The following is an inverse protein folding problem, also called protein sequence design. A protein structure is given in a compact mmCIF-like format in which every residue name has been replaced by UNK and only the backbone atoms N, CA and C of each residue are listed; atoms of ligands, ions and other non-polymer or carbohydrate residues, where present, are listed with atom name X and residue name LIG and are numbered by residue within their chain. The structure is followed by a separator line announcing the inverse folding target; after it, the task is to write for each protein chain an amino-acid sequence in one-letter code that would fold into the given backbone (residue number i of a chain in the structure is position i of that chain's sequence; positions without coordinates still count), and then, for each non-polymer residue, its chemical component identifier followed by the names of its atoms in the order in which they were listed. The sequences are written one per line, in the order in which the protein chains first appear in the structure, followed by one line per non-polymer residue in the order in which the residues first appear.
data_IF_069247721230
#
_entry.id   IF_069247721230
#
_cell.length_a   1.000
_cell.length_b   1.000
_cell.length_c   1.000
_cell.angle_alpha   90.00
_cell.angle_beta   90.00
_cell.angle_gamma   90.00
#
_symmetry.space_group_name_H-M   'P 1'
#
loop_
_entity.id
_entity.type
_entity.pdbx_description
1 polymer ?
#
# COMPACT_ATOMS: atom_id res chain seq x y z
N UNK A 1 -9.16 -11.93 14.02
CA UNK A 1 -10.16 -11.20 15.08
C UNK A 1 -9.14 -10.48 15.96
N UNK A 2 -8.00 -11.09 16.57
CA UNK A 2 -7.70 -10.37 17.20
C UNK A 2 -7.48 -9.36 16.66
N UNK A 3 -6.38 -9.06 15.42
CA UNK A 3 -6.33 -7.99 14.75
C UNK A 3 -7.46 -6.78 14.86
N UNK A 4 -8.47 -6.73 14.03
CA UNK A 4 -9.74 -6.52 14.38
C UNK A 4 -10.20 -5.79 15.90
N UNK A 5 -9.80 -6.43 16.51
CA UNK A 5 -10.61 -5.64 17.91
C UNK A 5 -9.56 -4.84 18.38
N UNK A 6 -8.14 -4.94 18.30
CA UNK A 6 -7.38 -3.61 18.11
C UNK A 6 -7.27 -2.89 17.82
N UNK A 7 -7.70 -2.91 16.04
CA UNK A 7 -8.10 -1.23 14.94
C UNK A 7 -9.69 -0.94 15.60
N UNK A 8 -10.39 -1.69 16.08
CA UNK A 8 -11.34 -1.19 16.34
C UNK A 8 -11.56 0.12 17.89
N UNK A 9 -10.71 -0.62 18.70
CA UNK A 9 -10.19 0.15 19.86
C UNK A 9 -9.36 1.22 19.56
N UNK A 10 -8.51 0.66 18.79
CA UNK A 10 -7.72 1.89 17.74
C UNK A 10 -9.06 3.51 17.52
N UNK A 11 -9.64 3.33 16.63
CA UNK A 11 -10.81 4.08 15.89
C UNK A 11 -11.54 4.27 16.68
N UNK A 12 -12.18 3.56 18.08
CA UNK A 12 -13.09 4.66 19.05
C UNK A 12 -11.79 5.77 19.78
N UNK A 13 -10.59 5.22 19.96
CA UNK A 13 -9.72 6.13 20.32
C UNK A 13 -9.38 7.60 19.77
N UNK A 14 -9.82 7.92 18.12
CA UNK A 14 -9.43 8.71 17.35
C UNK A 14 -10.36 10.46 17.79
N UNK A 15 -10.86 9.73 18.09
CA UNK A 15 -12.62 11.21 18.06
C UNK A 15 -12.31 11.73 19.41
N UNK A 16 -11.48 11.12 20.81
CA UNK A 16 -11.10 11.49 21.81
C UNK A 16 -9.72 11.83 21.94
N UNK A 17 -9.04 11.97 21.01
CA UNK A 17 -7.37 12.39 20.80
C UNK A 17 -7.66 13.59 20.24
N UNK A 18 -8.36 13.72 19.48
CA UNK A 18 -8.91 15.09 18.95
C UNK A 18 -9.29 16.01 19.47
N UNK A 19 -9.92 15.73 20.82
CA UNK A 19 -10.51 16.71 21.89
C UNK A 19 -9.30 17.15 22.28
N UNK A 20 -8.22 16.82 22.23
CA UNK A 20 -6.83 17.90 22.92
C UNK A 20 -6.63 18.72 22.36
N UNK A 21 -6.03 19.84 23.27
CA UNK A 21 -5.50 20.86 22.87
C UNK A 21 -4.21 20.64 21.66
N UNK A 22 -3.27 19.79 21.83
CA UNK A 22 -2.13 19.22 21.31
C UNK A 22 -2.04 18.19 20.31
N UNK A 23 -3.35 17.74 20.30
CA UNK A 23 -3.53 17.21 18.67
C UNK A 23 -3.82 17.29 17.26
N UNK A 24 -3.65 19.22 17.42
CA UNK A 24 -3.32 19.42 15.98
C UNK A 24 -4.37 19.41 14.72
N UNK A 25 -5.86 19.31 15.57
CA UNK A 25 -6.42 19.27 14.93
C UNK A 25 -7.78 20.25 15.05
N UNK A 26 -7.78 21.37 14.09
CA UNK A 26 -8.78 22.76 14.22
C UNK A 26 -10.11 22.84 15.07
N UNK A 27 -10.07 23.93 15.77
CA UNK A 27 -11.34 23.35 16.58
C UNK A 27 -12.36 22.93 16.27
N UNK A 28 -12.96 23.51 14.71
CA UNK A 28 -13.92 23.38 14.29
C UNK A 28 -14.05 22.18 13.47
N UNK A 29 -12.90 21.68 13.39
CA UNK A 29 -12.83 19.96 13.00
C UNK A 29 -13.20 18.84 13.97
N UNK A 30 -12.92 19.10 14.75
CA UNK A 30 -13.36 17.98 16.10
C UNK A 30 -14.55 17.58 16.26
N UNK A 31 -15.57 18.13 15.58
CA UNK A 31 -16.76 17.56 15.56
C UNK A 31 -16.87 16.51 14.33
N UNK A 32 -15.83 16.91 13.18
CA UNK A 32 -15.97 16.05 12.09
C UNK A 32 -14.95 14.89 12.40
N UNK A 33 -14.24 15.01 12.94
CA UNK A 33 -13.11 13.89 13.28
C UNK A 33 -13.68 12.87 14.37
N UNK A 34 -14.20 13.58 15.22
CA UNK A 34 -15.26 12.37 16.61
C UNK A 34 -16.13 11.61 15.84
N UNK A 35 -17.04 12.11 14.70
CA UNK A 35 -17.75 11.18 13.93
C UNK A 35 -17.52 10.58 13.46
N UNK A 36 -16.45 10.77 12.56
CA UNK A 36 -15.87 9.98 11.58
C UNK A 36 -15.25 8.88 12.33
N UNK A 37 -14.44 9.46 13.38
CA UNK A 37 -13.95 8.13 14.27
C UNK A 37 -14.81 6.87 14.56
N UNK A 38 -16.14 7.42 15.32
CA UNK A 38 -17.31 6.57 15.91
C UNK A 38 -17.77 6.17 14.84
N UNK A 39 -17.94 6.21 13.45
CA UNK A 39 -18.34 5.87 12.34
C UNK A 39 -17.25 4.45 11.88
N UNK A 40 -16.21 4.63 11.74
CA UNK A 40 -15.12 4.23 11.61
C UNK A 40 -14.98 2.39 12.26
N UNK A 41 -15.18 2.77 14.20
CA UNK A 41 -14.64 1.79 14.49
C UNK A 41 -16.89 1.08 14.74
N UNK A 42 -17.97 1.92 14.41
CA UNK A 42 -18.87 1.05 14.01
C UNK A 42 -18.71 -0.07 12.73
N UNK A 43 -18.02 0.49 11.67
CA UNK A 43 -17.77 0.03 10.31
C UNK A 43 -16.76 -1.47 10.54
N UNK A 44 -15.73 -1.98 11.58
CA UNK A 44 -15.36 -3.13 12.28
C UNK A 44 -16.21 -4.20 12.15
N UNK A 45 -17.27 -3.89 13.15
CA UNK A 45 -18.41 -4.83 13.34
C UNK A 45 -19.49 -4.80 12.65
N UNK A 46 -19.50 -4.52 11.57
CA UNK A 46 -20.17 -4.38 10.20
C UNK A 46 -18.91 -5.73 9.12
N UNK A 47 -18.17 -5.15 8.87
CA UNK A 47 -17.38 -5.87 8.20
C UNK A 47 -17.05 -7.64 8.19
N UNK A 48 -16.89 -7.10 9.96
CA UNK A 48 -16.96 -8.79 10.10
C UNK A 48 -17.44 -9.45 10.38
N UNK A 49 -19.25 -9.25 10.56
CA UNK A 49 -20.28 -10.00 10.62
C UNK A 49 -20.41 -10.31 8.26
N UNK A 50 -20.14 -8.93 8.33
CA UNK A 50 -20.44 -9.51 6.60
C UNK A 50 -19.06 -10.81 5.89
N UNK A 51 -18.02 -10.69 6.63
CA UNK A 51 -16.69 -11.61 5.91
C UNK A 51 -17.57 -13.20 6.75
N UNK A 52 -17.75 -13.00 7.76
CA UNK A 52 -18.37 -14.21 8.62
C UNK A 52 -19.10 -15.11 7.84
N UNK A 53 -20.56 -14.26 7.51
CA UNK A 53 -21.78 -14.71 6.66
C UNK A 53 -21.35 -15.12 5.45
N UNK A 54 -19.84 -14.69 4.76
CA UNK A 54 -19.78 -14.67 3.51
C UNK A 54 -20.19 -13.79 1.83
N UNK A 55 -21.28 -13.03 3.00
CA UNK A 55 -21.28 -11.98 1.82
C UNK A 55 -20.38 -10.74 1.51
N UNK A 56 -19.63 -11.55 0.34
CA UNK A 56 -18.78 -10.78 -0.79
C UNK A 56 -19.26 -9.31 -1.11
N UNK A 57 -20.29 -8.99 -1.12
CA UNK A 57 -21.05 -7.67 -1.54
C UNK A 57 -20.96 -6.68 -0.33
N UNK A 58 -21.71 -7.07 0.61
CA UNK A 58 -21.99 -6.37 2.16
C UNK A 58 -20.56 -6.05 2.49
N UNK A 59 -19.09 -6.96 2.22
CA UNK A 59 -18.12 -6.75 2.74
C UNK A 59 -17.52 -5.84 1.64
N UNK A 60 -17.54 -5.48 1.06
CA UNK A 60 -17.02 -4.50 -0.52
C UNK A 60 -17.15 -3.26 0.06
N UNK A 61 -18.95 -3.51 0.14
CA UNK A 61 -19.86 -2.05 0.48
C UNK A 61 -19.38 -1.66 1.66
N UNK A 62 -19.22 -2.17 2.88
CA UNK A 62 -18.38 -1.62 3.87
C UNK A 62 -17.33 -0.96 3.79
N UNK A 63 -16.27 -1.54 3.29
CA UNK A 63 -14.83 -1.76 3.01
C UNK A 63 -14.81 -0.28 2.39
N UNK A 64 -15.41 0.55 1.15
CA UNK A 64 -15.43 1.46 0.72
C UNK A 64 -15.92 2.42 1.19
N UNK A 65 -17.03 2.15 2.28
CA UNK A 65 -17.36 3.27 3.45
C UNK A 65 -16.56 3.35 4.74
N UNK A 66 -15.82 3.21 4.79
CA UNK A 66 -14.49 2.71 5.94
C UNK A 66 -12.90 3.77 5.15
N UNK A 67 -12.61 3.12 3.66
CA UNK A 67 -12.30 4.08 2.94
C UNK A 67 -12.67 5.61 3.10
N UNK A 68 -13.57 6.07 2.94
CA UNK A 68 -13.93 7.38 2.74
C UNK A 68 -14.11 7.80 4.22
N UNK A 69 -13.75 7.52 5.24
CA UNK A 69 -13.98 7.46 6.51
C UNK A 69 -12.42 7.96 6.74
N UNK A 70 -12.06 6.89 6.22
CA UNK A 70 -10.13 6.93 6.85
C UNK A 70 -9.90 8.35 5.72
N UNK A 71 -10.34 8.24 5.23
CA UNK A 71 -9.95 9.40 4.02
C UNK A 71 -10.21 11.09 4.60
N UNK A 72 -11.19 10.89 5.12
CA UNK A 72 -11.52 12.00 6.38
C UNK A 72 -10.85 11.57 7.69
N UNK A 73 -10.52 11.17 8.34
CA UNK A 73 -9.71 11.48 9.07
C UNK A 73 -8.52 11.96 8.73
N UNK A 74 -7.81 11.40 7.62
CA UNK A 74 -6.40 11.51 7.38
C UNK A 74 -6.05 13.29 6.90
N UNK A 75 -7.24 13.88 6.63
CA UNK A 75 -6.98 15.73 6.55
C UNK A 75 -6.40 16.44 7.42
N UNK A 76 -6.49 15.73 9.24
CA UNK A 76 -6.68 16.23 10.08
C UNK A 76 -5.34 15.72 10.70
N UNK A 77 -4.77 14.36 9.93
CA UNK A 77 -3.27 13.85 10.42
C UNK A 77 -2.22 15.11 10.60
N UNK A 78 -1.32 15.90 11.09
CA UNK A 78 -0.39 16.94 11.47
C UNK A 78 0.73 16.31 10.27
N UNK A 79 0.99 17.13 9.06
CA UNK A 79 2.16 16.64 8.09
C UNK A 79 3.09 17.11 8.88
N UNK A 80 4.23 15.79 8.63
CA UNK A 80 5.45 15.46 9.06
C UNK A 80 6.76 15.24 8.66
N UNK A 81 7.29 16.15 8.46
CA UNK A 81 8.77 15.85 6.94
C UNK A 81 9.66 15.01 8.14
N UNK A 82 10.87 14.47 6.94
CA UNK A 82 11.78 13.72 7.19
C UNK A 82 12.42 13.79 6.41
N UNK A 83 14.23 14.03 6.67
CA UNK A 83 15.43 13.77 5.48
C UNK A 83 14.85 12.15 4.56
N UNK A 84 15.42 12.45 3.64
CA UNK A 84 15.22 10.62 2.57
C UNK A 84 16.54 10.22 3.02
N UNK A 85 17.53 10.96 3.52
CA UNK A 85 18.70 10.32 3.82
C UNK A 85 18.42 10.11 4.91
N UNK A 86 18.10 10.36 5.89
CA UNK A 86 18.04 10.44 7.35
C UNK A 86 19.08 10.57 8.35
N UNK A 87 19.43 11.78 7.61
CA UNK A 87 21.33 12.22 8.09
C UNK A 87 21.51 12.64 9.13
N UNK A 88 20.14 13.08 9.93
CA UNK A 88 20.00 13.55 11.59
C UNK A 88 19.22 12.29 12.16
N UNK A 89 18.85 10.86 11.73
CA UNK A 89 17.82 9.63 12.48
C UNK A 89 16.63 10.13 12.45
N UNK A 90 16.00 9.52 13.29
CA UNK A 90 14.89 10.08 13.19
C UNK A 90 13.88 11.61 13.53
N UNK A 91 15.07 12.49 13.20
CA UNK A 91 14.21 13.75 13.45
C UNK A 91 13.51 14.11 12.59
N UNK A 92 12.31 14.60 12.87
CA UNK A 92 11.11 15.19 11.55
C UNK A 92 11.22 16.58 11.79
N UNK A 93 10.08 17.48 11.04
CA UNK A 93 10.21 18.94 10.42
C UNK A 93 8.72 19.20 10.30
N UNK A 94 7.99 20.08 10.95
CA UNK A 94 6.68 20.65 11.19
C UNK A 94 6.40 20.82 9.80
N UNK A 95 7.14 21.30 9.04
CA UNK A 95 7.05 22.29 7.45
C UNK A 95 8.37 21.44 6.41
N UNK A 96 7.49 21.41 5.47
CA UNK A 96 8.66 21.31 4.01
C UNK A 96 9.84 22.25 3.71
N UNK A 97 10.89 21.65 3.80
CA UNK A 97 12.38 22.64 3.59
C UNK A 97 13.34 21.64 3.16
N UNK A 98 14.79 21.72 3.76
CA UNK A 98 16.06 21.28 3.15
C UNK A 98 16.37 20.79 4.42
N UNK A 99 16.93 19.79 4.63
CA UNK A 99 17.78 18.97 5.07
C UNK A 99 19.01 19.71 6.01
N UNK A 100 19.48 20.29 6.45
CA UNK A 100 20.47 21.03 7.16
C UNK A 100 21.94 20.49 7.38
N UNK A 101 21.86 19.11 6.82
CA UNK A 101 23.10 18.20 6.68
C UNK A 101 23.12 17.97 5.28
N UNK A 102 22.44 17.35 4.08
CA UNK A 102 22.85 16.99 3.03
C UNK A 102 22.28 17.75 2.06
N UNK A 103 21.26 19.24 1.96
CA UNK A 103 20.28 20.36 1.52
C UNK A 103 19.20 19.85 0.26
N UNK A 104 19.24 18.23 0.90
CA UNK A 104 17.93 17.53 0.12
C UNK A 104 16.71 18.43 0.85
N UNK A 105 15.69 18.27 -0.17
CA UNK A 105 14.69 18.65 0.04
C UNK A 105 14.04 17.56 1.04
N UNK A 106 13.53 17.79 2.39
CA UNK A 106 12.22 16.78 3.44
C UNK A 106 11.20 16.43 2.86
N UNK A 107 11.18 15.53 3.32
CA UNK A 107 9.62 14.62 2.50
C UNK A 107 9.02 14.35 3.60
N UNK A 108 6.98 14.55 2.63
CA UNK A 108 6.16 14.01 4.25
C UNK A 108 6.25 12.73 4.25
N UNK A 109 6.88 12.70 5.79
CA UNK A 109 6.37 11.18 6.22
C UNK A 109 5.40 10.18 6.63
N UNK A 110 3.90 11.24 5.72
CA UNK A 110 2.68 10.70 5.41
C UNK A 110 2.87 9.62 4.02
N UNK A 111 3.82 9.77 3.22
CA UNK A 111 4.14 9.13 1.67
C UNK A 111 4.49 7.82 2.56
N UNK A 112 4.44 7.32 3.56
CA UNK A 112 4.51 5.84 4.06
C UNK A 112 3.35 5.58 4.22
N UNK A 113 2.17 6.34 4.04
CA UNK A 113 0.81 5.65 3.90
C UNK A 113 -0.13 5.86 2.88
N UNK A 114 0.86 5.86 1.72
CA UNK A 114 0.15 5.79 0.26
C UNK A 114 0.50 5.10 -0.40
N UNK A 115 -0.38 4.11 0.05
CA UNK A 115 -0.82 2.18 -0.49
C UNK A 115 -1.53 2.29 -1.94
N UNK A 116 -1.91 3.46 -2.49
CA UNK A 116 -2.07 3.87 -3.89
C UNK A 116 -1.27 2.65 -4.78
N UNK A 117 -1.83 2.23 -5.29
CA UNK A 117 -1.57 0.94 -6.77
C UNK A 117 -0.79 2.51 -7.87
N UNK A 118 0.38 2.16 -7.75
CA UNK A 118 0.54 3.43 -9.27
C UNK A 118 0.69 2.54 -10.49
N UNK A 119 0.13 1.45 -10.77
CA UNK A 119 0.15 0.41 -11.88
C UNK A 119 -0.91 -0.15 -11.87
N UNK A 120 -2.02 0.17 -11.06
CA UNK A 120 -3.21 -0.47 -10.82
C UNK A 120 -3.40 -1.56 -10.42
N UNK A 121 -2.44 -2.59 -9.82
CA UNK A 121 -2.49 -3.87 -9.51
C UNK A 121 -2.77 -3.75 -8.09
N UNK A 122 -2.65 -4.98 -7.05
CA UNK A 122 -2.40 -5.15 -5.78
C UNK A 122 -0.74 -4.44 -5.06
N UNK A 123 -1.08 -3.31 -4.32
CA UNK A 123 -0.35 -2.70 -3.39
C UNK A 123 -0.04 -3.56 -1.77
N UNK A 124 1.29 -3.88 -1.81
CA UNK A 124 1.48 -4.66 -0.58
C UNK A 124 2.55 -3.74 0.25
N UNK A 125 2.28 -3.04 0.88
CA UNK A 125 3.84 -2.88 2.24
C UNK A 125 4.47 -4.28 2.99
N UNK A 126 5.49 -4.48 2.87
CA UNK A 126 6.73 -5.36 3.03
C UNK A 126 6.65 -5.60 4.68
N UNK A 127 6.28 -6.51 5.33
CA UNK A 127 6.38 -6.80 6.92
C UNK A 127 8.42 -6.14 7.45
N UNK A 128 9.15 -5.76 6.82
CA UNK A 128 10.07 -5.66 6.77
C UNK A 128 9.43 -3.90 7.16
N UNK A 129 8.51 -2.93 6.90
CA UNK A 129 7.91 -1.83 6.97
C UNK A 129 9.08 -1.18 6.15
N UNK A 130 9.76 -1.48 5.24
CA UNK A 130 10.46 0.13 4.84
C UNK A 130 10.34 -0.17 2.61
N UNK A 131 9.99 -1.73 2.62
CA UNK A 131 9.88 -2.12 1.16
C UNK A 131 8.21 -2.24 1.12
N UNK A 132 7.79 -1.91 -0.34
CA UNK A 132 6.33 -1.76 -0.62
C UNK A 132 6.93 -2.39 -2.15
N UNK A 133 5.51 -3.39 -2.33
CA UNK A 133 5.54 -3.83 -3.96
C UNK A 133 3.79 -3.66 -4.47
N UNK A 134 4.43 -3.66 -5.93
CA UNK A 134 2.96 -3.70 -6.27
C UNK A 134 3.06 -4.83 -7.36
N UNK A 135 1.97 -5.91 -7.77
CA UNK A 135 1.70 -7.02 -8.33
C UNK A 135 0.67 -6.86 -9.38
N UNK A 136 0.97 -6.45 -10.86
CA UNK A 136 0.22 -6.22 -11.90
C UNK A 136 0.36 -7.75 -12.61
N UNK A 137 -0.90 -8.01 -13.14
CA UNK A 137 -1.23 -8.76 -13.95
C UNK A 137 -1.90 -7.92 -15.13
N UNK A 138 -0.89 -7.76 -16.72
CA UNK A 138 -1.51 -7.53 -18.22
C UNK A 138 -2.49 -8.70 -18.64
N UNK A 139 -3.25 -8.21 -19.70
CA UNK A 139 -4.14 -8.63 -20.19
C UNK A 139 -3.01 -10.06 -21.34
N UNK A 140 -2.03 -9.51 -21.74
CA UNK A 140 -1.32 -10.85 -22.08
C UNK A 140 -0.82 -12.08 -21.18
N UNK A 141 -1.37 -11.45 -20.13
CA UNK A 141 -0.94 -12.84 -18.82
C UNK A 141 1.03 -12.69 -18.50
N UNK A 142 1.25 -11.18 -18.21
CA UNK A 142 2.46 -11.05 -18.00
C UNK A 142 2.31 -10.42 -16.69
N UNK A 143 2.70 -11.45 -15.47
CA UNK A 143 2.89 -10.71 -14.32
C UNK A 143 4.07 -10.09 -14.23
N UNK A 144 3.88 -8.93 -13.62
CA UNK A 144 5.30 -7.76 -12.98
C UNK A 144 5.06 -7.50 -11.57
N UNK A 145 6.64 -7.14 -10.96
CA UNK A 145 6.28 -7.23 -9.46
C UNK A 145 7.17 -5.70 -9.55
N UNK A 146 6.96 -5.11 -9.53
CA UNK A 146 7.42 -3.49 -8.83
C UNK A 146 7.90 -2.96 -7.43
N UNK A 147 8.47 -2.28 -7.08
CA UNK A 147 9.54 -2.22 -5.94
C UNK A 147 9.16 -0.88 -5.50
N UNK A 148 9.10 -0.56 -4.32
CA UNK A 148 9.23 0.92 -3.74
C UNK A 148 9.96 1.01 -2.27
N UNK A 149 10.62 2.09 -1.67
CA UNK A 149 11.07 2.53 -0.70
C UNK A 149 9.74 2.36 0.31
N UNK A 150 10.29 2.98 1.61
CA UNK A 150 9.85 3.10 2.62
C UNK A 150 8.63 4.44 2.51
N UNK A 151 8.80 5.29 1.50
CA UNK A 151 7.86 6.42 0.73
C UNK A 151 7.66 6.55 -0.48
N UNK A 152 7.10 5.14 -0.78
CA UNK A 152 6.73 4.74 -2.04
C UNK A 152 7.08 5.06 -3.18
N UNK A 153 8.61 5.64 -3.49
CA UNK A 153 9.06 5.69 -4.54
C UNK A 153 9.72 4.94 -5.04
N UNK A 154 9.65 4.84 -6.38
CA UNK A 154 10.13 3.26 -7.37
C UNK A 154 11.48 2.90 -7.18
N UNK A 155 11.86 2.11 -6.91
CA UNK A 155 13.04 1.25 -6.66
C UNK A 155 13.69 0.14 -7.52
N UNK A 156 15.14 0.34 -8.17
CA UNK A 156 15.20 -0.89 -9.07
C UNK A 156 15.08 -2.45 -8.90
N UNK A 157 14.44 -3.17 -9.38
CA UNK A 157 14.19 -4.23 -8.82
C UNK A 157 15.25 -5.29 -8.90
N UNK A 158 16.44 -4.92 -9.54
CA UNK A 158 17.93 -5.50 -9.73
C UNK A 158 18.57 -6.26 -7.84
N UNK A 159 18.18 -5.86 -7.11
CA UNK A 159 18.25 -5.93 -5.76
C UNK A 159 17.33 -7.49 -5.15
N UNK A 160 16.23 -7.15 -5.81
CA UNK A 160 15.88 -8.31 -5.36
C UNK A 160 15.57 -9.57 -6.14
N UNK A 161 15.20 -10.88 -5.58
CA UNK A 161 14.61 -11.62 -6.67
C UNK A 161 13.38 -12.36 -5.63
N UNK A 162 12.57 -12.77 -6.67
CA UNK A 162 11.46 -13.54 -6.54
C UNK A 162 11.01 -14.90 -6.97
N UNK A 163 10.87 -15.76 -6.01
CA UNK A 163 9.97 -16.88 -6.66
C UNK A 163 8.10 -17.06 -6.78
N UNK A 164 7.47 -17.60 -8.21
CA UNK A 164 6.36 -17.31 -7.98
C UNK A 164 5.84 -18.60 -8.47
N UNK A 165 4.31 -18.70 -7.79
CA UNK A 165 3.40 -19.68 -8.46
C UNK A 165 2.06 -19.23 -8.82
N UNK A 166 1.43 -19.89 -9.94
CA UNK A 166 0.12 -19.57 -10.07
C UNK A 166 -0.73 -20.53 -10.79
N UNK A 167 -1.72 -20.46 -10.47
CA UNK A 167 -3.25 -20.98 -10.38
C UNK A 167 -4.24 -20.94 -10.47
N UNK A 168 -5.39 -21.61 -11.16
CA UNK A 168 -6.71 -20.67 -11.12
C UNK A 168 -7.24 -20.94 -9.97
N UNK A 169 -8.28 -19.54 -9.42
CA UNK A 169 -8.81 -19.66 -8.22
C UNK A 169 -10.08 -20.63 -7.83
N UNK A 170 -9.29 -21.11 -6.68
CA UNK A 170 -10.04 -22.24 -6.59
C UNK A 170 -9.67 -23.89 -6.81
N UNK A 171 -8.55 -24.37 -7.56
CA UNK A 171 -7.80 -25.20 -7.68
C UNK A 171 -6.72 -25.91 -6.97
N UNK A 172 -6.49 -27.04 -6.55
CA UNK A 172 -6.16 -27.63 -5.84
C UNK A 172 -4.26 -27.16 -5.67
N UNK A 173 -3.32 -27.49 -4.64
CA UNK A 173 -2.11 -27.32 -4.35
C UNK A 173 -1.63 -27.96 -5.32
N UNK A 174 -1.96 -28.98 -6.03
CA UNK A 174 -1.08 -29.77 -7.54
C UNK A 174 -1.01 -29.51 -8.55
N UNK A 175 -1.86 -28.35 -8.41
CA UNK A 175 -2.33 -27.55 -9.64
C UNK A 175 -1.60 -26.21 -10.07
N UNK A 176 -0.77 -25.48 -9.43
CA UNK A 176 -0.34 -24.63 -8.85
C UNK A 176 1.15 -24.79 -9.61
N UNK A 177 1.07 -24.02 -10.78
CA UNK A 177 1.98 -23.82 -11.71
C UNK A 177 3.20 -22.90 -11.60
N UNK A 178 4.51 -23.50 -11.51
CA UNK A 178 6.11 -22.57 -11.42
C UNK A 178 5.41 -21.55 -12.54
N UNK A 179 6.01 -20.34 -11.74
CA UNK A 179 6.27 -18.79 -12.20
C UNK A 179 7.76 -18.50 -12.37
N UNK A 180 8.91 -18.26 -13.32
CA UNK A 180 9.45 -17.88 -13.08
C UNK A 180 9.56 -16.54 -13.34
N UNK A 181 10.35 -15.83 -12.67
CA UNK A 181 10.39 -13.83 -12.56
C UNK A 181 11.76 -13.65 -12.94
N UNK A 182 11.96 -13.26 -14.08
CA UNK A 182 13.52 -12.08 -14.35
C UNK A 182 13.30 -11.16 -14.25
N UNK A 183 14.33 -10.24 -13.89
CA UNK A 183 14.54 -8.66 -14.12
C UNK A 183 14.15 -8.37 -15.66
N UNK A 184 13.36 -7.11 -15.77
CA UNK A 184 12.95 -6.37 -17.20
C UNK A 184 14.67 -5.51 -17.45
N UNK A 185 14.57 -5.46 -18.51
CA UNK A 185 16.01 -4.72 -19.30
C UNK A 185 16.02 -3.81 -18.25
N UNK A 186 15.25 -2.93 -18.46
CA UNK A 186 15.72 -1.21 -17.49
C UNK A 186 15.73 -1.89 -16.28
N UNK A 187 15.41 -2.83 -15.37
CA UNK A 187 15.74 -2.90 -13.91
C UNK A 187 14.43 -2.61 -13.47
N UNK A 188 13.39 -1.91 -14.00
CA UNK A 188 11.86 -1.61 -13.21
C UNK A 188 10.97 -2.34 -12.38
N UNK A 189 11.35 -3.50 -12.92
CA UNK A 189 10.26 -4.21 -12.17
C UNK A 189 10.76 -5.98 -12.32
N UNK A 190 10.38 -6.70 -11.57
CA UNK A 190 10.58 -8.11 -12.19
C UNK A 190 9.22 -8.51 -12.92
N UNK A 191 9.29 -9.43 -13.83
CA UNK A 191 8.11 -10.14 -15.21
C UNK A 191 8.37 -11.94 -15.53
N UNK A 192 7.50 -11.95 -15.22
CA UNK A 192 7.31 -13.46 -15.58
C UNK A 192 6.22 -13.75 -16.68
N UNK A 193 5.74 -14.64 -17.90
CA UNK A 193 4.73 -15.30 -18.02
C UNK A 193 3.88 -15.96 -17.45
N UNK A 194 2.94 -15.96 -16.91
CA UNK A 194 1.58 -16.94 -16.60
C UNK A 194 1.34 -18.22 -17.57
N UNK A 195 1.66 -19.48 -16.95
CA UNK A 195 1.08 -20.18 -18.27
C UNK A 195 0.12 -20.60 -18.50
N UNK A 196 0.19 -20.88 -20.09
CA UNK A 196 -1.47 -20.41 -21.03
C UNK A 196 -2.92 -21.21 -20.58
N UNK A 197 -2.59 -22.28 -19.53
CA UNK A 197 -3.30 -23.13 -18.86
C UNK A 197 -4.13 -22.48 -17.57
N UNK A 198 -3.05 -21.38 -17.06
CA UNK A 198 -3.52 -20.73 -15.99
C UNK A 198 -4.82 -19.32 -16.79
N UNK A 199 -5.80 -20.01 -16.28
CA UNK A 199 -6.78 -18.85 -16.65
C UNK A 199 -7.59 -18.01 -15.50
N UNK A 200 -8.22 -16.94 -16.00
CA UNK A 200 -8.60 -16.01 -14.55
C UNK A 200 -10.18 -15.86 -14.42
N UNK A 201 -10.71 -16.37 -13.48
CA UNK A 201 -9.77 -15.51 -12.05
C UNK A 201 -8.59 -16.74 -11.73
N UNK A 202 -7.51 -15.62 -11.17
CA UNK A 202 -6.33 -16.53 -10.78
C UNK A 202 -5.83 -16.22 -9.72
N UNK A 203 -4.96 -16.87 -8.93
CA UNK A 203 -4.14 -16.22 -7.59
C UNK A 203 -2.54 -16.98 -7.92
N UNK A 204 -1.56 -15.73 -7.99
CA UNK A 204 -0.44 -15.78 -7.58
C UNK A 204 0.28 -15.45 -6.63
N UNK A 205 0.70 -16.62 -6.19
CA UNK A 205 1.91 -16.43 -4.84
C UNK A 205 3.48 -16.36 -5.10
N UNK A 206 3.66 -15.20 -4.43
CA UNK A 206 5.21 -14.85 -4.77
C UNK A 206 6.34 -14.96 -3.29
N UNK A 207 7.06 -15.18 -3.21
CA UNK A 207 8.22 -15.28 -2.44
C UNK A 207 9.22 -14.79 -3.19
N UNK A 208 9.28 -13.30 -2.53
CA UNK A 208 10.58 -11.83 -2.93
C UNK A 208 11.32 -12.33 -1.68
N UNK A 209 12.63 -12.13 -2.13
CA UNK A 209 13.71 -12.13 -0.76
C UNK A 209 14.19 -10.81 -1.19
N UNK A 210 14.23 -9.79 -0.18
CA UNK A 210 14.46 -8.17 -0.17
C UNK A 210 16.23 -8.64 0.08
N UNK A 211 16.52 -9.33 0.28
CA UNK A 211 18.19 -9.38 0.65
C UNK A 211 18.92 -8.62 1.44
N UNK A 212 17.91 -8.10 2.63
CA UNK A 212 17.70 -7.90 3.87
C UNK A 212 18.55 -9.16 5.27
N UNK A 213 19.16 -10.01 4.82
CA UNK A 213 19.05 -11.35 5.79
C UNK A 213 18.22 -12.01 6.41
N UNK A 214 16.56 -11.55 5.71
CA UNK A 214 15.52 -12.50 6.39
C UNK A 214 15.15 -13.34 5.28
N UNK A 215 14.25 -14.59 5.24
CA UNK A 215 13.79 -15.32 4.52
C UNK A 215 12.54 -14.66 3.67
N UNK A 216 12.69 -15.33 2.03
CA UNK A 216 11.74 -14.67 1.41
C UNK A 216 10.42 -14.47 1.78
N UNK A 217 9.30 -13.55 1.78
CA UNK A 217 8.73 -12.31 2.47
C UNK A 217 7.19 -13.80 1.11
N UNK A 218 6.13 -13.75 1.65
CA UNK A 218 4.88 -13.92 0.75
C UNK A 218 4.12 -13.19 0.52
N UNK A 219 3.81 -13.24 -0.93
CA UNK A 219 2.79 -12.22 -1.14
C UNK A 219 1.70 -12.61 -1.80
N UNK A 220 0.84 -13.00 -1.93
CA UNK A 220 -0.73 -13.43 -2.65
C UNK A 220 -1.33 -11.93 -3.17
N UNK A 221 -1.80 -12.53 -4.43
CA UNK A 221 -2.22 -11.91 -5.74
C UNK A 221 -2.54 -12.57 -6.39
N UNK A 222 -4.50 -11.86 -6.20
CA UNK A 222 -5.35 -12.38 -6.60
C UNK A 222 -6.13 -11.23 -8.09
N UNK A 223 -6.59 -12.08 -9.09
CA UNK A 223 -6.52 -11.28 -10.36
C UNK A 223 -7.86 -12.15 -10.96
N UNK A 224 -9.00 -11.14 -10.77
CA UNK A 224 -10.62 -10.99 -11.24
C UNK A 224 -10.35 -11.09 -12.83
N UNK A 225 -9.99 -10.16 -13.35
CA UNK A 225 -9.32 -8.95 -14.73
C UNK A 225 -8.19 -8.73 -14.83
N UNK A 226 -7.69 -8.27 -15.51
CA UNK A 226 -6.31 -7.64 -16.01
C UNK A 226 -5.97 -6.23 -15.52
N UNK A 227 -4.71 -6.41 -14.53
CA UNK A 227 -4.52 -4.60 -14.02
C UNK A 227 -4.55 -3.28 -15.01
N UNK A 228 -5.52 -2.57 -14.91
CA UNK A 228 -5.53 -1.02 -15.63
C UNK A 228 -4.39 -0.37 -14.58
N UNK A 229 -3.88 0.12 -16.01
CA UNK A 229 -3.19 1.04 -15.65
C UNK A 229 -3.70 2.66 -15.39
N UNK A 230 -3.47 3.11 -14.17
CA UNK A 230 -4.04 4.57 -14.01
C UNK A 230 -4.10 5.94 -15.41
N UNK A 231 -4.94 5.35 -15.70
CA UNK A 231 -5.34 6.80 -17.40
C UNK A 231 -4.77 8.28 -16.61
N UNK A 232 -3.59 8.10 -16.61
CA UNK A 232 -3.09 9.83 -16.60
C UNK A 232 -3.16 10.54 -15.42
N UNK A 233 -2.63 10.76 -14.83
CA UNK A 233 -2.50 11.06 -13.61
C UNK A 233 -0.99 12.26 -14.46
N UNK A 234 -1.42 13.52 -14.95
CA UNK A 234 -0.24 14.44 -15.78
C UNK A 234 0.62 14.48 -15.11
N UNK A 235 2.08 13.92 -15.52
CA UNK A 235 3.22 14.17 -14.49
C UNK A 235 3.33 15.82 -14.70
N UNK A 236 3.58 16.69 -13.67
CA UNK A 236 3.68 17.82 -13.38
C UNK A 236 5.34 17.91 -13.66
N UNK A 237 5.89 18.05 -15.12
CA UNK A 237 7.16 18.03 -15.16
C UNK A 237 7.38 19.52 -14.41
N UNK A 238 8.31 19.55 -12.78
CA UNK A 238 8.68 20.76 -12.59
C UNK A 238 10.02 21.20 -13.87
N UNK A 239 9.02 22.23 -14.64
CA UNK A 239 10.34 22.89 -15.74
C UNK A 239 11.11 23.69 -14.49
N UNK A 240 12.38 23.03 -14.81
CA UNK A 240 13.70 23.65 -14.50
C UNK A 240 14.17 25.17 -15.38
N UNK A 241 13.05 26.05 -14.74
CA UNK A 241 13.08 27.53 -15.50
C UNK A 241 14.48 27.92 -15.17
N UNK A 242 15.51 28.19 -16.07
CA UNK A 242 16.84 28.99 -15.75
C UNK A 242 16.49 30.50 -16.06
N UNK A 243 17.20 31.03 -14.40
CA UNK A 243 17.71 32.22 -15.24
C UNK A 243 19.20 32.37 -13.79
#
# INVERSE_FOLDING_TARGET
HAEADVIQKVAKVVGQLALKDDSGVPKDAVKEVNVAGKDLAAKFDAIDKAGDSGDLTGTKKVYDEMVVLMATLQKYVPKVYQCPMKCEGEKTYDKPGKCPKCGMDVQDVKSHLDHEAKHGGAFFMAPDQKHHLEGTLSASNEFRIYFYDEYTKSIPADKFTAEAKAWNKGASESDRKPLKLAHAPDKSFLTGKVDASVKMPLSIKAYVDFKDGQKPQVFDFDFTEPSKEPTGGKKKEHGHGGH
#
